data_IF_241411691473
#
_entry.id   IF_241411691473
#
_cell.length_a   1.000
_cell.length_b   1.000
_cell.length_c   1.000
_cell.angle_alpha   90.00
_cell.angle_beta   90.00
_cell.angle_gamma   90.00
#
_symmetry.space_group_name_H-M   'P 1'
#
loop_
_entity.id
_entity.type
_entity.pdbx_description
1 polymer ?
#
# COMPACT_ATOMS: atom_id res chain seq x y z
N UNK A 1 -26.39 52.80 1.65
CA UNK A 1 -25.15 52.46 0.46
C UNK A 1 -24.22 52.10 1.29
N UNK A 2 -23.82 50.74 1.03
CA UNK A 2 -22.76 49.93 1.59
C UNK A 2 -23.35 48.86 2.24
N UNK A 3 -23.70 47.73 1.30
CA UNK A 3 -23.94 46.79 1.88
C UNK A 3 -23.38 45.51 1.32
N UNK A 4 -22.22 44.81 2.04
CA UNK A 4 -21.82 43.53 0.97
C UNK A 4 -22.17 42.18 2.13
N UNK A 5 -22.82 41.56 0.58
CA UNK A 5 -22.86 40.38 1.11
C UNK A 5 -22.00 38.92 0.50
N UNK A 6 -21.91 38.13 2.10
CA UNK A 6 -21.09 37.27 2.12
C UNK A 6 -21.50 36.20 1.37
N UNK A 7 -21.93 35.87 -0.03
CA UNK A 7 -23.01 34.86 -0.16
C UNK A 7 -21.73 33.83 -1.25
N UNK A 8 -21.23 33.03 -0.65
CA UNK A 8 -20.74 31.86 -1.60
C UNK A 8 -20.92 30.53 -0.47
N UNK A 9 -21.67 29.70 -1.13
CA UNK A 9 -21.84 28.11 -0.69
C UNK A 9 -20.77 27.43 -1.57
N UNK A 10 -20.13 26.34 -1.26
CA UNK A 10 -19.37 25.35 -1.58
C UNK A 10 -20.44 24.87 -2.56
N UNK A 11 -20.22 24.71 -4.18
CA UNK A 11 -20.69 24.01 -4.98
C UNK A 11 -20.57 22.41 -4.59
N UNK A 12 -21.12 22.10 -3.71
CA UNK A 12 -21.26 20.42 -3.80
C UNK A 12 -21.25 19.69 -4.82
N UNK A 13 -20.42 19.37 -5.82
CA UNK A 13 -20.15 18.21 -6.90
C UNK A 13 -20.95 16.97 -6.47
N UNK A 14 -21.95 17.33 -6.68
CA UNK A 14 -23.06 16.06 -6.67
C UNK A 14 -22.74 14.89 -7.83
N UNK A 15 -21.48 14.24 -8.19
CA UNK A 15 -21.59 13.09 -8.92
C UNK A 15 -23.09 12.30 -8.95
N UNK A 16 -24.07 12.91 -9.45
CA UNK A 16 -25.59 11.84 -9.90
C UNK A 16 -24.86 10.79 -10.91
N UNK A 17 -24.29 10.09 -10.02
CA UNK A 17 -24.17 8.77 -10.54
C UNK A 17 -25.39 7.53 -10.62
N UNK A 18 -26.57 7.64 -11.44
CA UNK A 18 -28.10 6.53 -11.65
C UNK A 18 -27.15 5.18 -11.49
N UNK A 19 -27.37 4.74 -10.28
CA UNK A 19 -27.03 3.36 -10.41
C UNK A 19 -28.35 2.66 -10.48
N UNK A 20 -28.53 2.13 -11.77
CA UNK A 20 -29.80 1.35 -12.30
C UNK A 20 -29.09 -0.30 -11.42
N UNK A 21 -30.27 -0.46 -10.11
CA UNK A 21 -30.46 -1.49 -9.56
C UNK A 21 -31.20 -2.54 -10.53
N UNK A 22 -30.87 -4.10 -10.72
CA UNK A 22 -30.67 -4.95 -11.80
C UNK A 22 -30.33 -6.07 -11.29
N UNK A 23 -30.48 -6.79 -9.89
CA UNK A 23 -30.87 -8.65 -9.87
C UNK A 23 -29.26 -8.93 -9.28
N UNK A 24 -29.12 -9.43 -8.77
CA UNK A 24 -28.42 -10.50 -8.35
C UNK A 24 -27.87 -11.94 -9.30
N UNK A 25 -27.41 -11.82 -10.13
CA UNK A 25 -26.88 -13.25 -10.63
C UNK A 25 -25.35 -13.29 -11.10
N UNK A 26 -24.65 -13.84 -10.81
CA UNK A 26 -23.18 -14.12 -10.91
C UNK A 26 -22.67 -13.87 -12.19
N UNK A 27 -21.71 -12.83 -12.20
CA UNK A 27 -21.14 -12.63 -13.65
C UNK A 27 -20.18 -13.17 -14.08
N UNK A 28 -20.98 -14.53 -15.10
CA UNK A 28 -20.19 -15.12 -16.42
C UNK A 28 -19.87 -13.84 -16.96
N UNK A 29 -18.26 -13.33 -16.57
CA UNK A 29 -17.83 -12.31 -17.35
C UNK A 29 -17.68 -12.50 -19.60
N UNK A 30 -18.79 -12.17 -19.70
CA UNK A 30 -18.71 -11.73 -21.47
C UNK A 30 -17.63 -11.41 -21.63
N UNK A 31 -16.67 -11.30 -22.23
CA UNK A 31 -15.77 -10.42 -21.96
C UNK A 31 -16.13 -9.97 -23.42
N UNK A 32 -16.83 -8.51 -23.77
CA UNK A 32 -17.25 -7.95 -24.23
C UNK A 32 -16.57 -7.37 -25.85
N UNK A 33 -15.59 -8.16 -25.98
CA UNK A 33 -15.35 -8.51 -27.22
C UNK A 33 -16.24 -9.32 -27.91
N UNK A 34 -17.28 -9.73 -28.06
CA UNK A 34 -17.78 -9.92 -29.63
C UNK A 34 -16.88 -10.31 -30.46
N UNK A 35 -15.64 -11.46 -31.08
CA UNK A 35 -15.24 -11.89 -31.91
C UNK A 35 -16.05 -12.53 -33.09
N UNK A 36 -16.32 -11.19 -33.87
CA UNK A 36 -16.84 -11.06 -35.04
C UNK A 36 -16.22 -11.62 -35.96
N UNK A 37 -16.41 -12.54 -36.95
CA UNK A 37 -15.29 -13.17 -37.70
C UNK A 37 -14.99 -12.55 -39.11
N UNK A 38 -15.55 -11.15 -38.98
CA UNK A 38 -14.92 -10.20 -39.92
C UNK A 38 -13.59 -9.67 -39.72
N UNK A 39 -13.21 -9.56 -38.15
CA UNK A 39 -11.90 -8.61 -37.93
C UNK A 39 -10.36 -9.68 -38.55
N UNK A 40 -10.73 -11.18 -38.72
CA UNK A 40 -10.14 -11.92 -39.68
C UNK A 40 -9.82 -11.66 -41.17
N UNK A 41 -10.60 -10.69 -42.18
CA UNK A 41 -11.35 -11.13 -43.23
C UNK A 41 -9.98 -9.69 -43.67
N UNK A 42 -10.39 -8.55 -42.92
CA UNK A 42 -9.86 -6.87 -43.24
C UNK A 42 -8.47 -6.65 -42.92
N UNK A 43 -7.99 -7.36 -41.87
CA UNK A 43 -7.03 -7.32 -40.83
C UNK A 43 -5.60 -7.44 -41.32
N UNK A 44 -5.21 -7.21 -41.90
CA UNK A 44 -3.56 -8.55 -42.16
C UNK A 44 -2.70 -9.44 -41.19
N UNK A 45 -2.73 -10.74 -41.59
CA UNK A 45 -2.10 -11.18 -40.60
C UNK A 45 -1.33 -10.97 -39.27
N UNK A 46 -0.46 -9.88 -39.58
CA UNK A 46 0.26 -8.65 -39.17
C UNK A 46 -0.35 -8.11 -37.87
N UNK A 47 -1.62 -7.35 -38.16
CA UNK A 47 -2.07 -6.78 -36.91
C UNK A 47 -3.14 -7.59 -36.22
N UNK A 48 -3.82 -8.24 -36.96
CA UNK A 48 -4.51 -10.11 -36.12
C UNK A 48 -3.45 -10.20 -35.00
N UNK A 49 -2.77 -10.83 -35.26
CA UNK A 49 -1.45 -11.27 -34.34
C UNK A 49 -1.04 -10.58 -32.99
N UNK A 50 -1.00 -8.88 -33.42
CA UNK A 50 -1.07 -7.86 -32.15
C UNK A 50 -2.38 -7.84 -31.70
N UNK A 51 -3.39 -7.55 -32.26
CA UNK A 51 -4.63 -7.37 -31.09
C UNK A 51 -4.89 -8.89 -30.37
N UNK A 52 -4.62 -10.44 -31.00
CA UNK A 52 -4.67 -11.10 -30.17
C UNK A 52 -3.64 -11.10 -28.89
N UNK A 53 -2.94 -10.82 -29.11
CA UNK A 53 -1.16 -10.64 -28.11
C UNK A 53 -1.79 -9.79 -27.09
N UNK A 54 -2.42 -8.26 -27.45
CA UNK A 54 -2.77 -7.54 -26.69
C UNK A 54 -4.19 -7.88 -25.90
N UNK A 55 -5.03 -8.50 -26.55
CA UNK A 55 -5.87 -8.99 -25.60
C UNK A 55 -5.80 -10.19 -24.67
N UNK A 56 -5.11 -11.14 -25.42
CA UNK A 56 -4.34 -12.05 -24.52
C UNK A 56 -3.88 -11.09 -22.73
N UNK A 57 -2.89 -10.10 -23.12
CA UNK A 57 -1.82 -9.73 -22.13
C UNK A 57 -3.22 -8.49 -21.59
N UNK A 58 -4.49 -7.89 -21.73
CA UNK A 58 -5.44 -7.49 -21.14
C UNK A 58 -6.25 -8.57 -20.45
N UNK A 59 -6.93 -9.60 -21.07
CA UNK A 59 -7.69 -10.68 -19.82
C UNK A 59 -6.49 -11.39 -18.80
N UNK A 60 -5.25 -11.37 -19.20
CA UNK A 60 -4.40 -11.57 -18.11
C UNK A 60 -4.61 -10.72 -16.72
N UNK A 61 -4.43 -9.22 -17.30
CA UNK A 61 -4.47 -8.47 -16.31
C UNK A 61 -5.68 -8.46 -15.74
N UNK A 62 -6.78 -8.41 -16.27
CA UNK A 62 -7.82 -8.30 -15.21
C UNK A 62 -8.01 -9.80 -14.51
N UNK A 63 -7.41 -10.77 -14.72
CA UNK A 63 -7.47 -12.14 -14.22
C UNK A 63 -6.80 -11.71 -12.78
N UNK A 64 -5.34 -11.44 -12.81
CA UNK A 64 -4.56 -11.37 -12.13
C UNK A 64 -5.12 -10.34 -10.37
N UNK A 65 -5.58 -9.77 -10.51
CA UNK A 65 -6.39 -9.32 -9.17
C UNK A 65 -7.02 -10.76 -8.13
N UNK A 66 -8.07 -11.18 -9.39
CA UNK A 66 -8.68 -12.14 -8.87
C UNK A 66 -7.64 -13.36 -8.13
N UNK A 67 -6.18 -13.53 -8.74
CA UNK A 67 -5.56 -14.67 -8.79
C UNK A 67 -5.16 -14.78 -7.62
N UNK A 68 -4.57 -13.11 -7.47
CA UNK A 68 -3.97 -12.89 -5.93
C UNK A 68 -4.78 -12.89 -5.07
N UNK A 69 -5.80 -12.95 -5.03
CA UNK A 69 -6.62 -12.99 -3.87
C UNK A 69 -7.08 -14.41 -3.96
N UNK A 70 -7.27 -15.08 -4.65
CA UNK A 70 -7.33 -16.84 -3.93
C UNK A 70 -6.12 -17.49 -3.49
N UNK A 71 -4.78 -16.42 -4.13
CA UNK A 71 -3.31 -16.74 -3.49
C UNK A 71 -3.23 -16.47 -1.70
N UNK A 72 -3.97 -15.26 -1.73
CA UNK A 72 -3.64 -14.71 -0.16
C UNK A 72 -4.70 -15.77 0.89
N UNK A 73 -5.80 -16.03 0.56
CA UNK A 73 -6.84 -17.21 0.72
C UNK A 73 -6.58 -18.50 1.32
N UNK A 74 -5.53 -19.06 0.09
CA UNK A 74 -4.95 -20.63 -0.22
C UNK A 74 -4.13 -20.51 1.06
N UNK A 75 -3.08 -19.29 1.05
CA UNK A 75 -1.78 -18.68 2.05
C UNK A 75 -2.57 -18.74 3.52
N UNK A 76 -3.87 -18.45 3.35
CA UNK A 76 -4.17 -17.71 5.00
C UNK A 76 -4.61 -19.38 5.44
N UNK A 77 -5.59 -19.86 4.58
CA UNK A 77 -6.18 -21.36 5.15
C UNK A 77 -4.65 -22.26 5.36
N UNK A 78 -3.74 -22.89 4.77
CA UNK A 78 -2.39 -23.16 4.84
C UNK A 78 -1.94 -22.89 6.46
N UNK A 79 -1.56 -21.45 6.82
CA UNK A 79 -1.26 -20.68 8.17
C UNK A 79 -2.26 -21.77 8.72
N UNK A 80 -3.02 -21.63 9.00
CA UNK A 80 -4.50 -21.89 10.00
C UNK A 80 -4.60 -23.44 10.32
N UNK A 81 -4.28 -24.26 9.14
CA UNK A 81 -3.94 -25.78 9.23
C UNK A 81 -2.80 -26.29 9.54
N UNK A 82 -1.49 -25.54 9.41
CA UNK A 82 -0.46 -25.79 10.09
C UNK A 82 -0.57 -25.61 11.75
N UNK A 83 -1.22 -24.34 11.83
CA UNK A 83 -1.41 -24.08 13.33
C UNK A 83 -2.27 -24.86 14.19
N UNK A 84 -3.21 -25.61 13.70
CA UNK A 84 -4.37 -26.70 13.78
C UNK A 84 -3.45 -27.70 13.97
N UNK A 85 -2.42 -28.14 13.09
CA UNK A 85 -1.48 -29.10 13.03
C UNK A 85 -0.50 -29.36 14.26
N UNK A 86 0.00 -28.18 14.34
CA UNK A 86 1.12 -28.04 15.50
C UNK A 86 0.02 -27.95 17.42
N UNK A 87 -0.99 -27.63 17.33
CA UNK A 87 -1.44 -27.27 18.41
C UNK A 87 -2.03 -29.00 18.76
N UNK A 88 -2.40 -30.02 17.84
CA UNK A 88 -3.02 -30.97 17.75
C UNK A 88 -1.60 -31.96 18.24
N UNK A 89 -0.36 -31.87 17.89
CA UNK A 89 0.82 -32.40 18.24
C UNK A 89 1.60 -31.92 19.57
N UNK A 90 1.24 -30.93 20.35
CA UNK A 90 1.74 -30.02 21.46
C UNK A 90 0.30 -31.17 22.84
N UNK A 91 -0.96 -31.32 22.05
CA UNK A 91 -1.51 -32.16 22.71
C UNK A 91 -1.54 -33.58 22.76
N UNK A 92 -1.45 -34.20 22.27
CA UNK A 92 -0.68 -35.90 21.94
C UNK A 92 0.50 -36.18 22.42
N UNK A 93 1.11 -35.51 23.02
CA UNK A 93 2.11 -35.83 24.00
C UNK A 93 1.13 -36.14 25.77
N UNK A 94 0.73 -37.47 26.07
CA UNK A 94 0.77 -37.99 27.35
C UNK A 94 1.59 -37.86 28.15
N UNK A 95 1.93 -36.99 28.86
CA UNK A 95 3.10 -36.62 29.88
C UNK A 95 3.16 -38.25 30.69
N UNK A 96 4.08 -39.44 30.23
CA UNK A 96 4.17 -40.90 30.84
C UNK A 96 5.11 -39.91 31.93
N UNK A 97 4.37 -39.91 32.99
CA UNK A 97 4.55 -40.06 34.44
C UNK A 97 5.03 -41.26 35.33
N UNK A 98 6.26 -41.61 34.34
CA UNK A 98 6.82 -42.40 35.34
C UNK A 98 6.98 -41.75 36.69
N UNK A 99 6.24 -42.69 37.78
CA UNK A 99 6.00 -42.53 39.23
C UNK A 99 7.14 -43.90 39.93
N UNK A 100 8.15 -43.34 39.94
CA UNK A 100 8.73 -44.58 40.61
C UNK A 100 8.47 -44.48 41.97
N UNK A 101 8.75 -46.02 42.59
CA UNK A 101 8.74 -45.78 44.23
C UNK A 101 7.83 -45.90 45.32
N UNK A 102 7.16 -46.54 45.27
CA UNK A 102 5.88 -46.56 47.07
C UNK A 102 6.94 -46.65 48.18
N UNK A 103 6.75 -45.49 48.63
CA UNK A 103 7.01 -45.91 50.22
C UNK A 103 5.53 -45.71 51.18
N UNK A 104 5.97 -46.75 51.89
CA UNK A 104 4.52 -47.03 53.07
C UNK A 104 4.86 -45.87 54.15
N UNK A 105 2.90 -45.19 54.39
CA UNK A 105 2.82 -44.15 55.55
C UNK A 105 1.61 -44.56 55.85
N UNK A 106 1.43 -45.39 56.77
CA UNK A 106 0.36 -45.65 58.43
C UNK A 106 -0.79 -44.31 58.19
N UNK A 107 -2.22 -45.03 58.38
CA UNK A 107 -3.12 -44.34 58.97
C UNK A 107 -3.36 -43.45 59.94
N UNK A 108 -4.56 -42.39 59.11
CA UNK A 108 -5.44 -42.29 60.16
C UNK A 108 -6.65 -41.67 59.57
N UNK A 109 -7.78 -42.28 60.17
CA UNK A 109 -9.31 -42.39 59.53
C UNK A 109 -10.20 -41.13 59.81
N UNK A 110 -10.96 -40.70 59.17
CA UNK A 110 -12.14 -39.80 59.17
C UNK A 110 -13.47 -40.08 57.90
N UNK A 111 -14.64 -40.55 58.57
CA UNK A 111 -15.59 -41.03 57.87
C UNK A 111 -16.79 -39.82 57.83
N UNK A 112 -17.59 -40.08 56.79
CA UNK A 112 -18.70 -39.37 56.61
C UNK A 112 -19.20 -38.39 54.81
N UNK A 113 -20.12 -38.12 54.67
CA UNK A 113 -21.06 -38.92 53.94
C UNK A 113 -21.88 -38.16 52.72
N UNK A 114 -22.79 -38.82 52.33
CA UNK A 114 -24.23 -38.38 51.43
C UNK A 114 -23.74 -38.09 50.24
N UNK A 115 -23.87 -39.71 49.02
CA UNK A 115 -24.78 -39.62 48.12
C UNK A 115 -25.29 -38.60 47.33
N UNK A 116 -26.13 -39.32 45.90
CA UNK A 116 -26.24 -38.31 44.57
C UNK A 116 -26.83 -38.02 43.91
N UNK A 117 -26.79 -38.39 42.69
CA UNK A 117 -28.05 -38.15 41.62
C UNK A 117 -28.93 -37.38 40.92
N UNK A 118 -28.49 -37.46 40.10
CA UNK A 118 -29.95 -36.88 38.57
C UNK A 118 -30.75 -35.58 38.11
N UNK A 119 -30.82 -35.27 37.50
CA UNK A 119 -31.82 -35.57 36.33
C UNK A 119 -31.82 -34.41 34.91
N UNK A 120 -31.59 -34.76 33.73
CA UNK A 120 -32.53 -34.33 32.73
C UNK A 120 -32.97 -32.85 32.54
N UNK A 121 -32.81 -32.15 31.47
CA UNK A 121 -33.40 -31.80 30.21
C UNK A 121 -33.14 -31.51 28.57
N UNK A 122 -33.95 -31.95 28.11
CA UNK A 122 -33.92 -32.22 26.75
C UNK A 122 -34.44 -31.35 25.81
N UNK A 123 -33.60 -30.85 24.34
CA UNK A 123 -34.03 -30.63 23.62
C UNK A 123 -35.37 -29.39 23.04
N UNK A 124 -34.24 -28.34 22.09
CA UNK A 124 -35.28 -28.04 21.08
C UNK A 124 -34.06 -27.34 20.20
N UNK A 125 -34.43 -27.73 19.01
CA UNK A 125 -33.81 -27.92 17.57
C UNK A 125 -34.39 -26.73 16.99
N UNK A 126 -33.65 -25.19 15.92
CA UNK A 126 -34.05 -24.84 14.98
C UNK A 126 -33.12 -24.68 14.34
N UNK A 127 -32.78 -25.73 13.00
CA UNK A 127 -32.14 -25.23 11.82
C UNK A 127 -32.16 -23.94 11.15
N UNK A 128 -30.25 -23.55 11.60
CA UNK A 128 -30.21 -22.76 9.81
C UNK A 128 -29.29 -23.48 9.06
N UNK A 129 -29.27 -24.61 8.22
CA UNK A 129 -28.51 -25.24 7.13
C UNK A 129 -27.35 -24.12 7.02
N UNK A 130 -26.34 -24.55 6.97
CA UNK A 130 -25.09 -23.74 6.01
C UNK A 130 -24.55 -25.41 5.31
N UNK A 131 -24.67 -25.33 3.97
CA UNK A 131 -24.24 -26.16 3.33
C UNK A 131 -22.57 -25.75 2.87
N UNK A 132 -22.00 -27.40 2.42
CA UNK A 132 -20.37 -27.19 2.71
C UNK A 132 -19.66 -27.26 3.75
N UNK A 133 -19.38 -28.18 3.92
CA UNK A 133 -18.25 -28.38 4.78
C UNK A 133 -17.25 -29.29 3.45
N UNK A 134 -16.47 -28.42 3.35
CA UNK A 134 -15.64 -28.60 2.63
C UNK A 134 -14.93 -29.56 3.23
N UNK A 135 -14.07 -30.71 2.54
CA UNK A 135 -13.29 -32.07 3.33
C UNK A 135 -12.38 -31.23 3.78
N UNK A 136 -12.12 -32.04 5.08
CA UNK A 136 -10.77 -31.11 5.46
C UNK A 136 -9.88 -31.41 5.04
N UNK A 137 -9.14 -30.49 3.64
CA UNK A 137 -8.24 -30.66 3.09
C UNK A 137 -6.68 -30.84 3.80
N UNK A 138 -6.09 -31.32 3.60
CA UNK A 138 -4.66 -32.05 4.34
C UNK A 138 -3.53 -30.98 3.93
N UNK A 139 -2.85 -30.67 5.17
CA UNK A 139 -2.10 -29.90 4.92
C UNK A 139 -1.04 -30.11 3.58
N UNK A 140 -0.58 -31.31 3.42
CA UNK A 140 0.21 -31.61 2.45
C UNK A 140 -0.57 -31.11 0.73
N UNK A 141 -2.08 -31.31 0.79
CA UNK A 141 -2.70 -30.78 -0.37
C UNK A 141 -2.98 -29.43 -0.68
N UNK A 142 -3.01 -28.48 0.44
CA UNK A 142 -3.06 -26.73 0.51
C UNK A 142 -1.81 -26.37 0.10
N UNK A 143 -0.44 -27.08 0.46
CA UNK A 143 0.77 -26.73 -0.17
C UNK A 143 1.26 -27.08 -1.66
N UNK A 144 0.28 -27.79 -2.13
CA UNK A 144 0.60 -28.48 -3.24
C UNK A 144 -0.50 -27.34 -4.15
N UNK A 145 -1.11 -26.89 -3.46
CA UNK A 145 -2.54 -25.96 -4.12
C UNK A 145 -1.94 -24.45 -4.37
N UNK A 146 -1.21 -24.22 -3.13
CA UNK A 146 -0.62 -22.87 -2.90
C UNK A 146 0.32 -23.13 -3.99
N UNK A 147 1.55 -23.84 -4.40
CA UNK A 147 2.22 -23.90 -5.02
C UNK A 147 2.28 -23.54 -6.54
N UNK A 148 1.42 -24.42 -7.05
CA UNK A 148 0.39 -24.61 -8.09
C UNK A 148 -0.14 -23.02 -8.26
N UNK A 149 -0.95 -22.31 -7.74
CA UNK A 149 -1.47 -21.08 -7.91
C UNK A 149 -0.36 -19.90 -7.93
N UNK A 150 0.60 -20.28 -7.03
CA UNK A 150 1.85 -19.02 -7.46
C UNK A 150 2.41 -19.08 -8.77
N UNK A 151 2.75 -20.46 -9.06
CA UNK A 151 3.13 -20.20 -10.57
C UNK A 151 1.85 -20.09 -11.66
N UNK A 152 0.83 -20.33 -11.59
CA UNK A 152 -0.22 -19.70 -12.09
C UNK A 152 -0.42 -18.21 -12.00
N UNK A 153 -0.11 -17.29 -11.14
CA UNK A 153 -0.19 -15.81 -10.76
C UNK A 153 1.18 -15.55 -11.52
N UNK A 154 2.48 -16.28 -11.07
CA UNK A 154 3.74 -15.94 -11.82
C UNK A 154 3.44 -15.68 -13.45
N UNK A 155 2.89 -16.78 -13.94
CA UNK A 155 2.53 -17.00 -15.56
C UNK A 155 1.51 -15.44 -16.04
N UNK A 156 0.45 -15.68 -15.50
CA UNK A 156 -0.41 -14.60 -15.25
C UNK A 156 0.44 -13.52 -15.26
N UNK A 157 0.97 -12.72 -14.20
CA UNK A 157 1.71 -11.84 -14.45
C UNK A 157 2.73 -11.64 -14.89
N UNK A 158 3.43 -12.66 -15.42
CA UNK A 158 4.21 -12.04 -16.88
C UNK A 158 3.70 -11.69 -18.31
N UNK A 159 2.62 -12.51 -18.16
CA UNK A 159 1.46 -11.64 -19.41
C UNK A 159 0.88 -10.42 -19.42
N UNK A 160 0.39 -10.25 -18.10
CA UNK A 160 -0.12 -8.90 -17.92
C UNK A 160 0.75 -8.25 -18.42
N UNK A 161 2.14 -8.05 -17.12
CA UNK A 161 3.71 -7.15 -17.56
C UNK A 161 3.60 -7.03 -19.34
N UNK A 162 2.93 -7.34 -20.32
CA UNK A 162 3.24 -6.73 -21.77
C UNK A 162 1.92 -6.25 -22.40
N UNK A 163 1.42 -5.86 -21.29
CA UNK A 163 -0.21 -5.31 -21.77
C UNK A 163 0.16 -3.54 -22.61
N UNK A 164 0.92 -3.13 -21.96
CA UNK A 164 1.43 -1.55 -22.61
C UNK A 164 2.21 -1.71 -23.79
N UNK A 165 2.92 -2.83 -23.71
CA UNK A 165 4.00 -3.19 -24.99
C UNK A 165 2.57 -3.31 -25.89
N UNK A 166 2.04 -4.51 -26.24
CA UNK A 166 1.30 -5.03 -26.93
C UNK A 166 0.59 -3.92 -27.02
N UNK A 167 -0.48 -3.27 -26.71
CA UNK A 167 -1.01 -2.01 -26.69
C UNK A 167 -0.31 -0.75 -27.75
N UNK A 168 0.93 -0.15 -27.49
CA UNK A 168 1.63 0.71 -28.24
C UNK A 168 2.18 0.14 -29.71
N UNK A 169 2.47 -1.56 -29.35
CA UNK A 169 2.83 -2.24 -30.89
C UNK A 169 1.57 -2.08 -31.78
N UNK A 170 -0.04 -2.39 -31.21
CA UNK A 170 -1.28 -2.52 -31.96
C UNK A 170 -1.65 -0.83 -32.27
N UNK A 171 -0.97 0.29 -31.59
CA UNK A 171 -1.42 1.43 -31.54
C UNK A 171 -0.65 1.85 -33.32
N UNK A 172 0.78 1.07 -32.77
CA UNK A 172 1.72 2.11 -33.95
C UNK A 172 0.84 2.18 -35.84
N UNK A 173 0.83 0.33 -35.27
CA UNK A 173 0.10 -0.50 -36.68
C UNK A 173 -1.27 0.42 -37.33
N UNK A 174 -1.53 0.78 -36.09
CA UNK A 174 -3.23 1.35 -36.19
C UNK A 174 -3.16 2.54 -37.10
N UNK A 175 -2.23 3.89 -36.22
CA UNK A 175 -1.97 5.34 -36.83
C UNK A 175 -0.83 4.93 -37.96
N UNK A 176 -0.48 3.93 -38.85
CA UNK A 176 0.13 3.95 -40.44
C UNK A 176 1.65 4.04 -39.93
N UNK A 177 2.23 3.84 -38.51
CA UNK A 177 3.42 3.73 -38.16
C UNK A 177 3.94 5.15 -37.93
N UNK A 178 3.16 5.98 -37.37
CA UNK A 178 3.88 7.36 -36.93
C UNK A 178 3.41 7.32 -35.36
N UNK A 179 4.59 7.12 -34.81
CA UNK A 179 4.96 7.78 -33.70
C UNK A 179 4.48 8.68 -33.06
N UNK A 180 4.04 8.22 -31.97
CA UNK A 180 2.97 9.51 -30.56
C UNK A 180 4.10 9.59 -29.97
N UNK A 181 4.58 11.35 -30.27
CA UNK A 181 5.56 11.84 -29.08
C UNK A 181 5.14 11.89 -28.01
N UNK A 182 5.80 11.17 -27.18
CA UNK A 182 5.49 11.46 -25.40
C UNK A 182 5.37 12.91 -24.70
N UNK A 183 5.76 14.09 -25.97
CA UNK A 183 5.43 15.88 -25.39
C UNK A 183 3.99 15.69 -25.82
N UNK A 184 3.07 15.35 -26.76
CA UNK A 184 1.69 15.53 -26.82
C UNK A 184 1.42 15.09 -26.25
N UNK A 185 1.50 14.12 -25.08
CA UNK A 185 1.17 13.16 -23.85
C UNK A 185 0.96 14.00 -22.60
N UNK A 186 2.36 14.92 -22.30
CA UNK A 186 2.41 15.40 -21.32
C UNK A 186 1.73 17.14 -21.05
N UNK A 187 1.28 17.34 -22.60
CA UNK A 187 0.55 19.32 -22.25
C UNK A 187 -0.72 19.08 -21.19
N UNK A 188 -0.56 20.33 -20.46
CA UNK A 188 -1.61 19.96 -19.27
C UNK A 188 -2.70 21.00 -20.29
N UNK A 189 -2.14 21.37 -21.42
CA UNK A 189 -3.77 21.74 -22.12
C UNK A 189 -4.79 21.22 -23.10
N UNK A 190 -4.30 19.47 -22.61
CA UNK A 190 -5.27 18.26 -22.84
C UNK A 190 -6.20 18.39 -21.99
N UNK A 191 -5.62 18.38 -20.80
CA UNK A 191 -6.49 17.94 -19.40
C UNK A 191 -7.64 19.27 -19.16
N UNK A 192 -6.89 20.34 -19.87
CA UNK A 192 -7.85 21.68 -19.58
C UNK A 192 -9.20 21.93 -20.05
N UNK A 193 -9.51 21.11 -21.22
CA UNK A 193 -10.13 21.38 -22.52
C UNK A 193 -11.22 20.60 -23.11
N UNK A 194 -11.65 19.57 -21.66
CA UNK A 194 -12.92 19.17 -21.77
C UNK A 194 -14.22 19.50 -22.19
N UNK A 195 -14.74 20.92 -22.26
CA UNK A 195 -15.33 21.89 -22.39
C UNK A 195 -15.20 21.30 -24.51
N UNK A 196 -15.51 20.20 -24.93
CA UNK A 196 -15.92 19.84 -26.24
C UNK A 196 -16.74 20.68 -26.99
N UNK A 197 -15.81 21.10 -28.45
CA UNK A 197 -16.70 21.87 -29.28
C UNK A 197 -17.54 20.46 -29.96
N UNK A 198 -18.81 21.11 -30.02
CA UNK A 198 -19.93 19.89 -30.43
C UNK A 198 -19.43 19.12 -31.60
N UNK A 199 -18.49 19.28 -32.39
CA UNK A 199 -17.87 19.38 -33.97
C UNK A 199 -16.58 18.16 -34.08
N UNK A 200 -16.46 17.63 -32.85
CA UNK A 200 -15.24 16.32 -33.46
C UNK A 200 -16.19 15.68 -33.50
N UNK A 201 -16.77 15.16 -35.17
CA UNK A 201 -17.92 14.45 -35.49
C UNK A 201 -17.09 12.75 -35.31
N UNK A 202 -16.09 12.74 -35.44
CA UNK A 202 -15.00 11.29 -35.75
C UNK A 202 -15.22 10.55 -34.26
N UNK A 203 -15.46 9.53 -34.37
CA UNK A 203 -15.79 8.68 -32.96
C UNK A 203 -13.97 8.05 -32.51
N UNK A 204 -13.58 7.99 -33.50
CA UNK A 204 -11.94 7.29 -33.38
C UNK A 204 -10.86 8.42 -33.08
N UNK A 205 -11.18 9.65 -33.05
CA UNK A 205 -10.65 10.82 -32.53
C UNK A 205 -10.67 11.25 -31.36
N UNK A 206 -12.17 11.04 -31.28
CA UNK A 206 -12.17 11.21 -29.83
C UNK A 206 -12.07 9.96 -29.14
N UNK A 207 -12.13 8.82 -28.93
CA UNK A 207 -11.94 7.54 -28.29
C UNK A 207 -10.35 7.83 -27.88
N UNK A 208 -9.71 8.24 -28.77
CA UNK A 208 -8.18 8.71 -29.10
C UNK A 208 -7.12 9.73 -28.14
N UNK A 209 -8.65 10.94 -27.93
CA UNK A 209 -8.12 11.74 -27.06
C UNK A 209 -8.53 11.22 -25.81
N UNK A 210 -9.73 10.76 -25.66
CA UNK A 210 -9.87 9.99 -24.12
C UNK A 210 -8.55 9.13 -23.57
N UNK A 211 -8.21 8.29 -24.43
CA UNK A 211 -7.24 7.47 -24.01
C UNK A 211 -5.80 8.07 -23.57
N UNK A 212 -5.46 9.36 -24.31
CA UNK A 212 -4.32 10.11 -24.49
C UNK A 212 -4.43 11.16 -23.22
N UNK A 213 -5.24 11.40 -22.56
CA UNK A 213 -6.05 11.96 -21.21
C UNK A 213 -5.67 11.36 -20.62
N UNK A 214 -6.17 9.97 -20.41
CA UNK A 214 -6.37 9.34 -19.22
C UNK A 214 -4.86 8.53 -18.80
N UNK A 215 -3.79 8.44 -19.91
CA UNK A 215 -2.42 7.57 -20.15
C UNK A 215 -1.88 8.95 -19.16
N UNK A 216 -1.64 9.93 -19.61
CA UNK A 216 -1.42 11.45 -19.20
C UNK A 216 -1.71 11.35 -17.41
N UNK A 217 -2.64 11.02 -17.11
CA UNK A 217 -3.42 11.05 -15.91
C UNK A 217 -2.84 9.77 -15.16
N UNK A 218 -2.52 8.72 -15.33
CA UNK A 218 -2.03 7.30 -14.68
C UNK A 218 -0.53 8.11 -14.71
N UNK A 219 -0.22 8.38 -15.39
CA UNK A 219 1.70 8.78 -15.19
C UNK A 219 1.72 9.81 -14.35
N UNK A 220 1.23 10.80 -13.98
CA UNK A 220 0.81 11.87 -13.21
C UNK A 220 0.64 10.90 -11.39
N UNK A 221 -0.33 10.33 -11.74
CA UNK A 221 -0.88 9.39 -10.53
C UNK A 221 0.49 8.62 -9.64
N UNK A 222 0.86 8.05 -10.69
CA UNK A 222 2.35 6.67 -10.39
C UNK A 222 3.28 7.53 -9.93
N UNK A 223 3.93 8.86 -10.55
CA UNK A 223 4.40 9.62 -10.33
C UNK A 223 4.46 10.26 -8.97
N UNK A 224 3.19 10.25 -8.37
CA UNK A 224 3.12 11.26 -7.26
C UNK A 224 2.70 10.18 -5.82
N UNK A 225 2.51 8.98 -6.43
CA UNK A 225 2.44 7.52 -5.59
C UNK A 225 3.97 7.23 -5.33
N UNK A 226 4.79 7.09 -6.25
CA UNK A 226 5.83 7.31 -5.81
C UNK A 226 7.24 7.99 -4.81
N UNK A 227 6.10 9.18 -5.71
CA UNK A 227 7.49 10.24 -4.47
C UNK A 227 6.60 9.93 -3.35
N UNK A 228 5.50 10.11 -2.68
CA UNK A 228 4.92 9.65 -1.25
C UNK A 228 5.66 8.32 -0.77
N UNK A 229 5.47 7.56 -1.54
CA UNK A 229 6.31 6.41 -0.86
C UNK A 229 7.72 6.77 -0.64
N UNK A 230 8.56 7.74 -1.64
CA UNK A 230 9.63 7.88 -1.11
C UNK A 230 9.87 8.46 0.14
N UNK A 231 9.22 9.59 0.12
CA UNK A 231 9.22 10.13 1.29
C UNK A 231 8.67 9.33 2.39
N UNK A 232 8.00 8.68 2.49
CA UNK A 232 7.38 7.58 3.59
C UNK A 232 8.85 7.16 3.98
N UNK A 233 9.27 6.43 3.05
CA UNK A 233 10.64 5.78 3.76
C UNK A 233 11.80 6.87 4.09
N UNK A 234 12.22 7.49 3.36
CA UNK A 234 12.27 8.81 3.82
C UNK A 234 12.13 9.12 5.71
N UNK A 235 10.76 9.50 5.91
CA UNK A 235 10.73 9.95 7.03
C UNK A 235 11.22 8.98 8.09
N UNK A 236 10.44 7.71 8.17
CA UNK A 236 10.56 6.62 8.44
C UNK A 236 12.49 6.66 9.03
N UNK A 237 13.56 6.06 7.94
CA UNK A 237 14.79 6.48 8.41
C UNK A 237 15.31 7.60 8.78
N UNK A 238 14.70 8.78 8.80
CA UNK A 238 14.53 9.94 9.78
C UNK A 238 14.60 9.54 11.23
N UNK A 239 13.26 8.61 11.44
CA UNK A 239 12.96 8.91 12.85
C UNK A 239 13.53 7.76 13.39
N UNK A 240 14.29 6.74 12.67
CA UNK A 240 15.32 5.89 13.56
C UNK A 240 15.97 6.59 13.76
N UNK A 241 16.49 7.34 12.78
CA UNK A 241 18.49 7.44 13.18
C UNK A 241 18.17 8.90 14.31
N UNK A 242 16.93 9.54 14.10
CA UNK A 242 17.17 10.20 15.41
C UNK A 242 16.87 9.60 16.85
N UNK A 243 15.69 8.46 16.82
CA UNK A 243 16.02 7.35 17.85
C UNK A 243 17.13 6.80 18.32
N UNK A 244 17.69 6.46 17.34
CA UNK A 244 19.16 5.97 17.94
C UNK A 244 20.03 6.92 18.00
N UNK A 245 20.16 8.41 17.82
CA UNK A 245 20.61 9.66 18.36
C UNK A 245 20.57 9.69 19.89
N UNK A 246 18.92 9.98 19.96
CA UNK A 246 18.19 9.90 21.70
C UNK A 246 18.85 8.79 22.37
N UNK A 247 18.63 7.19 22.14
CA UNK A 247 19.05 6.09 22.94
C UNK A 247 20.97 6.36 23.41
N UNK A 248 21.43 6.87 22.27
CA UNK A 248 23.15 7.26 22.39
C UNK A 248 23.24 7.78 23.60
N UNK A 249 22.35 8.98 23.89
CA UNK A 249 22.21 10.13 25.00
C UNK A 249 21.93 10.04 25.95
N UNK A 250 20.73 9.18 26.17
CA UNK A 250 20.22 8.64 26.84
C UNK A 250 20.81 7.26 27.80
N UNK A 251 22.06 7.10 27.06
CA UNK A 251 22.61 5.80 27.78
C UNK A 251 23.90 6.61 28.39
N UNK A 252 24.11 8.06 27.93
CA UNK A 252 25.08 8.65 28.82
C UNK A 252 24.68 9.62 30.26
N UNK A 253 22.83 10.53 30.08
CA UNK A 253 22.54 11.06 30.73
C UNK A 253 21.43 10.75 31.22
N UNK A 254 20.88 9.59 30.59
CA UNK A 254 19.53 8.99 31.45
C UNK A 254 19.08 8.84 32.80
N UNK A 255 17.88 9.02 33.51
CA UNK A 255 17.62 9.18 34.70
C UNK A 255 18.20 7.30 35.21
N UNK A 256 18.36 6.61 34.45
CA UNK A 256 18.28 4.91 34.58
C UNK A 256 19.84 4.98 35.04
N UNK A 257 21.05 5.57 34.54
CA UNK A 257 22.17 4.94 34.56
C UNK A 257 22.74 5.19 35.97
N UNK A 258 23.15 4.05 36.14
CA UNK A 258 24.21 3.45 37.55
C UNK A 258 25.10 5.05 37.63
N UNK A 259 24.90 5.09 39.09
CA UNK A 259 26.56 6.00 39.20
C UNK A 259 27.94 5.76 39.33
N UNK A 260 27.56 4.03 39.60
CA UNK A 260 28.82 3.57 39.36
C UNK A 260 29.63 3.43 37.70
N UNK A 261 28.48 3.65 36.70
CA UNK A 261 28.35 3.38 35.02
C UNK A 261 29.40 5.14 34.80
N UNK A 262 29.65 6.15 35.52
CA UNK A 262 29.60 7.19 35.30
C UNK A 262 30.95 7.63 35.41
N UNK A 263 31.20 7.03 37.14
CA UNK A 263 32.46 6.79 37.55
C UNK A 263 33.59 6.08 36.73
N UNK A 264 33.36 5.16 36.12
CA UNK A 264 34.11 4.38 35.66
C UNK A 264 34.49 4.55 34.00
N UNK A 265 33.42 5.07 33.47
CA UNK A 265 33.40 5.46 31.83
C UNK A 265 34.69 6.53 31.46
N UNK A 266 35.84 5.86 30.59
CA UNK A 266 36.65 6.74 29.85
C UNK A 266 35.85 7.66 29.65
N UNK A 267 36.77 8.94 29.76
CA UNK A 267 35.93 10.12 28.66
C UNK A 267 35.99 9.87 27.45
N UNK A 268 37.10 9.19 26.87
CA UNK A 268 37.35 8.59 25.44
C UNK A 268 35.79 8.16 24.58
N UNK A 269 35.34 7.06 25.69
CA UNK A 269 34.23 6.65 25.35
C UNK A 269 33.17 7.28 25.31
N UNK A 270 32.97 8.10 26.34
CA UNK A 270 31.94 8.95 26.48
C UNK A 270 31.52 10.07 25.10
N UNK A 271 33.07 10.42 24.57
CA UNK A 271 33.20 11.45 23.72
C UNK A 271 33.34 11.24 22.03
N UNK A 272 33.44 9.39 22.39
CA UNK A 272 32.67 8.75 20.78
C UNK A 272 31.39 8.97 20.92
N UNK A 273 30.13 8.28 22.08
CA UNK A 273 29.36 8.15 21.96
C UNK A 273 28.39 9.73 21.75
N UNK A 274 28.87 10.72 22.32
CA UNK A 274 28.37 11.78 21.76
C UNK A 274 28.58 12.24 20.33
N UNK A 275 29.97 12.14 19.73
CA UNK A 275 30.06 11.50 18.41
C UNK A 275 29.30 11.36 17.90
N UNK A 276 28.74 9.96 17.99
CA UNK A 276 27.99 9.31 17.39
C UNK A 276 26.52 9.86 17.32
N UNK A 277 26.72 9.76 18.50
CA UNK A 277 24.82 10.69 18.52
C UNK A 277 24.48 12.01 17.67
N UNK A 278 25.41 12.81 17.61
CA UNK A 278 25.96 13.81 16.72
C UNK A 278 25.51 13.87 14.88
N UNK A 279 26.67 12.45 14.23
CA UNK A 279 26.37 11.77 13.50
C UNK A 279 24.71 11.40 12.60
N UNK A 280 25.01 10.65 13.75
CA UNK A 280 23.00 9.69 13.59
C UNK A 280 21.83 10.71 13.45
N UNK A 281 22.01 11.84 14.30
CA UNK A 281 21.16 13.14 14.15
C UNK A 281 21.14 13.89 12.95
N UNK A 282 22.29 14.27 12.28
CA UNK A 282 22.88 14.61 10.84
C UNK A 282 22.56 13.83 10.02
N UNK A 283 22.65 12.54 10.00
CA UNK A 283 22.11 11.78 9.09
C UNK A 283 20.64 11.40 8.82
N UNK A 284 19.92 11.81 10.22
CA UNK A 284 18.08 12.06 10.37
C UNK A 284 17.90 13.02 9.38
N UNK A 285 18.28 14.11 9.93
CA UNK A 285 18.04 15.56 9.23
C UNK A 285 18.54 15.24 7.48
N UNK A 286 19.55 14.67 7.01
CA UNK A 286 19.56 14.29 5.49
C UNK A 286 18.05 13.79 5.09
N UNK A 287 17.76 12.87 5.85
CA UNK A 287 17.17 11.77 5.04
C UNK A 287 15.40 12.91 5.37
N UNK A 288 15.45 13.05 6.39
CA UNK A 288 14.12 14.55 6.15
C UNK A 288 14.40 15.34 5.50
N UNK A 289 15.45 16.20 4.95
CA UNK A 289 15.53 17.44 3.89
C UNK A 289 15.05 16.19 2.68
N UNK A 290 15.27 14.92 2.45
CA UNK A 290 15.27 14.54 1.37
C UNK A 290 13.58 14.12 1.48
N UNK A 291 13.01 14.00 1.99
CA UNK A 291 11.12 13.31 2.12
C UNK A 291 10.92 14.55 2.26
N UNK A 292 10.81 16.06 2.74
CA UNK A 292 10.48 17.05 2.00
C UNK A 292 10.57 18.02 0.71
N UNK A 293 12.37 16.94 0.15
CA UNK A 293 12.34 17.35 -1.53
C UNK A 293 11.43 16.33 -2.09
N UNK A 294 11.04 15.58 -1.52
CA UNK A 294 9.94 14.54 -2.12
C UNK A 294 8.40 14.92 -2.36
N UNK A 295 8.36 15.47 -1.07
CA UNK A 295 6.69 16.30 -0.65
C UNK A 295 6.40 17.43 -1.43
N UNK A 296 7.63 17.85 -1.63
CA UNK A 296 7.63 19.77 -1.97
C UNK A 296 6.45 19.73 -3.10
N UNK A 297 6.82 19.08 -4.27
CA UNK A 297 5.97 19.17 -5.63
C UNK A 297 4.36 18.55 -5.46
N UNK A 298 3.94 18.21 -4.25
CA UNK A 298 2.51 17.84 -3.50
C UNK A 298 2.31 18.31 -2.27
N UNK A 299 2.30 19.17 -1.94
CA UNK A 299 2.12 19.55 -0.82
C UNK A 299 0.79 20.25 -0.90
N UNK A 300 -0.24 20.38 -1.42
CA UNK A 300 -1.40 20.76 -1.66
C UNK A 300 -2.09 18.99 -1.16
N UNK A 301 -1.84 17.72 -1.20
CA UNK A 301 -1.95 16.74 -1.11
C UNK A 301 -2.12 16.66 0.85
N UNK A 302 -1.31 17.38 1.24
CA UNK A 302 -1.02 17.68 2.90
C UNK A 302 -2.30 18.03 3.74
N UNK A 303 -2.70 17.54 4.58
CA UNK A 303 -3.28 18.14 5.18
C UNK A 303 -2.70 19.15 6.51
N UNK A 304 -3.73 20.55 6.78
CA UNK A 304 -3.73 21.45 7.74
C UNK A 304 -2.66 20.64 8.70
N UNK A 305 -2.79 19.86 9.97
CA UNK A 305 -1.96 19.18 11.00
C UNK A 305 -0.32 18.81 10.18
N UNK A 306 -0.08 18.07 9.00
CA UNK A 306 1.25 18.00 8.44
C UNK A 306 1.49 18.96 8.19
N UNK A 307 1.08 20.34 7.68
CA UNK A 307 1.77 21.43 7.49
C UNK A 307 2.31 21.99 8.83
N UNK A 308 1.51 22.11 9.47
CA UNK A 308 1.91 22.59 11.07
C UNK A 308 2.55 21.98 11.45
N UNK A 309 2.46 20.26 11.41
CA UNK A 309 4.15 19.67 11.91
C UNK A 309 5.20 19.57 11.33
N UNK A 310 5.19 20.43 9.70
CA UNK A 310 6.19 20.24 9.25
C UNK A 310 6.97 21.38 9.37
N UNK A 311 5.86 23.36 9.63
CA UNK A 311 6.46 24.14 9.95
C UNK A 311 6.83 24.17 11.37
N UNK A 312 6.51 23.35 12.18
CA UNK A 312 7.18 23.42 13.72
C UNK A 312 8.23 22.53 13.63
N UNK A 313 8.25 21.56 13.02
CA UNK A 313 10.22 20.63 12.44
C UNK A 313 10.76 21.58 12.33
N UNK A 314 10.50 22.47 11.01
CA UNK A 314 11.73 23.60 10.37
C UNK A 314 11.83 24.57 11.26
N UNK A 315 11.41 25.21 12.42
CA UNK A 315 11.67 25.98 13.21
C UNK A 315 12.19 25.74 14.28
N UNK A 316 11.74 24.41 14.86
CA UNK A 316 12.11 23.76 15.93
C UNK A 316 13.98 23.11 15.48
N UNK A 317 13.86 22.55 14.75
CA UNK A 317 14.90 21.73 13.33
C UNK A 317 15.79 20.69 14.11
N UNK A 318 15.59 19.43 13.33
CA UNK A 318 16.71 18.46 13.76
C UNK A 318 17.88 18.85 13.73
N UNK A 319 18.60 19.62 13.14
CA UNK A 319 19.65 20.20 13.39
C UNK A 319 20.24 20.88 14.47
N UNK A 320 18.88 21.55 15.39
CA UNK A 320 19.28 21.89 16.67
C UNK A 320 19.37 21.10 17.83
N UNK A 321 19.26 19.64 17.53
CA UNK A 321 19.77 18.41 17.88
C UNK A 321 20.94 18.03 17.95
N UNK A 322 21.64 18.04 16.30
CA UNK A 322 23.04 18.10 16.41
C UNK A 322 23.90 18.77 16.82
N UNK A 323 23.35 20.38 16.77
CA UNK A 323 24.15 21.05 17.57
C UNK A 323 24.27 20.95 19.43
N UNK A 324 22.91 20.78 19.40
CA UNK A 324 23.07 19.95 21.38
C UNK A 324 23.92 19.18 21.56
N UNK A 325 23.87 18.20 21.15
CA UNK A 325 25.06 17.07 21.43
C UNK A 325 26.40 17.42 20.71
N UNK A 326 27.09 18.34 20.25
CA UNK A 326 28.11 18.94 20.04
C UNK A 326 28.43 20.29 20.97
N UNK A 327 26.89 20.61 21.33
CA UNK A 327 27.32 21.57 22.95
C UNK A 327 27.50 20.85 23.91
N UNK A 328 26.95 19.93 24.21
CA UNK A 328 27.61 18.75 25.43
C UNK A 328 29.24 18.14 25.05
N UNK A 329 29.26 18.52 23.89
CA UNK A 329 30.86 18.34 24.26
C UNK A 329 31.58 19.50 23.99
N UNK A 330 32.69 19.74 25.17
CA UNK A 330 33.55 20.68 24.80
C UNK A 330 33.78 22.30 25.13
N UNK A 331 33.26 22.05 26.90
CA UNK A 331 33.89 23.54 27.25
C UNK A 331 34.35 23.73 28.87
N UNK A 332 34.95 24.37 28.81
CA UNK A 332 35.69 24.44 30.11
C UNK A 332 33.89 25.06 30.99
N UNK A 333 33.23 25.65 30.63
CA UNK A 333 32.03 26.23 31.40
C UNK A 333 31.16 24.79 31.83
N UNK A 334 31.24 23.71 31.45
CA UNK A 334 30.67 22.67 32.46
C UNK A 334 30.71 22.15 33.78
N UNK A 335 31.41 23.73 34.66
CA UNK A 335 31.75 23.28 35.54
C UNK A 335 30.78 24.25 36.95
N UNK A 336 29.67 25.03 36.67
CA UNK A 336 28.97 25.61 37.31
C UNK A 336 27.09 25.80 36.72
N UNK A 337 26.09 24.97 36.85
CA UNK A 337 25.13 25.59 36.35
C UNK A 337 24.10 23.88 35.50
N UNK A 338 24.91 23.24 35.34
CA UNK A 338 24.76 22.17 34.20
C UNK A 338 23.87 21.41 34.23
N UNK A 339 23.29 20.75 35.29
CA UNK A 339 22.13 20.34 35.41
C UNK A 339 20.69 20.70 34.64
N UNK A 340 20.80 21.60 34.57
CA UNK A 340 18.94 22.10 34.33
C UNK A 340 19.59 23.08 32.68
N UNK A 341 20.51 22.98 32.65
CA UNK A 341 21.00 23.35 31.04
C UNK A 341 20.94 21.82 30.19
N UNK A 342 21.60 20.57 30.78
CA UNK A 342 21.02 19.30 29.89
C UNK A 342 19.67 19.20 30.25
N UNK A 343 19.25 19.02 31.25
CA UNK A 343 17.65 18.70 30.93
C UNK A 343 17.19 19.43 30.21
N UNK A 344 17.03 20.66 30.24
CA UNK A 344 16.22 21.42 29.07
C UNK A 344 16.76 21.18 27.64
N UNK A 345 17.97 20.53 27.73
CA UNK A 345 18.46 19.81 26.20
C UNK A 345 17.44 18.64 25.99
N UNK A 346 17.54 17.59 26.38
CA UNK A 346 16.80 16.65 26.39
C UNK A 346 15.63 16.46 26.56
N UNK A 347 14.60 17.79 27.16
CA UNK A 347 13.51 17.89 27.10
C UNK A 347 13.06 18.33 25.36
N UNK A 348 13.90 19.52 24.91
CA UNK A 348 13.90 19.99 23.76
C UNK A 348 14.06 19.00 22.11
N UNK A 349 15.14 18.26 22.68
CA UNK A 349 15.12 16.64 22.30
C UNK A 349 13.83 15.81 21.85
N UNK A 350 13.28 15.95 23.19
CA UNK A 350 12.02 14.61 23.16
C UNK A 350 10.92 15.57 22.31
N UNK A 351 10.64 16.83 22.40
CA UNK A 351 9.95 17.84 21.82
C UNK A 351 10.14 17.11 20.23
N UNK A 352 11.18 17.64 19.70
CA UNK A 352 11.33 17.33 18.39
C UNK A 352 11.40 16.05 17.81
N UNK A 353 11.38 14.88 18.53
CA UNK A 353 10.99 13.35 17.92
C UNK A 353 9.97 13.27 18.58
N UNK A 354 8.71 14.08 18.96
CA UNK A 354 7.07 13.76 19.10
C UNK A 354 7.39 14.40 18.05
N UNK A 355 7.23 15.56 17.53
CA UNK A 355 7.00 16.68 16.51
C UNK A 355 7.15 15.90 15.31
N UNK A 356 8.58 14.64 14.98
CA UNK A 356 9.17 14.08 14.07
C UNK A 356 8.21 12.42 14.15
N UNK A 357 7.77 12.47 14.88
CA UNK A 357 6.83 11.06 15.35
C UNK A 357 5.36 11.54 14.58
N UNK A 358 4.89 12.51 14.84
CA UNK A 358 3.36 13.24 14.65
C UNK A 358 3.62 13.41 12.87
N UNK A 359 4.43 13.98 12.62
CA UNK A 359 4.89 14.44 10.91
C UNK A 359 5.31 12.74 10.43
N UNK A 360 5.72 12.20 10.71
CA UNK A 360 6.24 10.82 10.49
C UNK A 360 4.29 10.00 9.79
N UNK A 361 3.73 10.12 10.75
CA UNK A 361 2.44 9.18 10.93
C UNK A 361 1.45 10.16 10.40
N UNK A 362 1.80 11.09 9.76
CA UNK A 362 0.71 12.06 8.67
C UNK A 362 1.01 11.47 7.39
N UNK A 363 2.48 11.29 7.05
CA UNK A 363 2.65 10.77 6.05
C UNK A 363 2.80 9.62 5.54
N UNK A 364 2.65 8.78 6.10
CA UNK A 364 2.51 7.65 6.43
C UNK A 364 0.92 7.14 5.85
N UNK A 365 0.15 8.03 5.83
CA UNK A 365 -1.30 7.52 5.67
C UNK A 365 -1.75 8.50 4.15
N UNK A 366 -0.54 8.98 3.64
CA UNK A 366 -0.88 9.36 1.95
C UNK A 366 -0.53 8.86 1.11
N UNK A 367 0.40 7.38 1.39
CA UNK A 367 0.00 6.49 -0.13
C UNK A 367 -0.48 5.44 -0.42
N UNK A 368 -1.38 5.39 1.09
CA UNK A 368 -2.41 4.44 0.70
C UNK A 368 -3.58 5.41 -0.15
N UNK A 369 -3.91 5.90 0.54
CA UNK A 369 -4.85 7.16 -0.93
C UNK A 369 -4.49 7.11 -2.26
N UNK A 370 -3.06 7.25 -2.59
CA UNK A 370 -2.20 7.87 -3.66
C UNK A 370 -2.64 6.38 -4.61
N UNK A 371 -2.28 5.03 -3.94
CA UNK A 371 -2.24 3.98 -4.30
C UNK A 371 -3.70 3.42 -4.71
N UNK A 372 -4.68 3.71 -4.12
CA UNK A 372 -6.05 3.49 -4.48
C UNK A 372 -6.00 4.45 -5.94
N UNK A 373 -5.77 6.04 -5.78
CA UNK A 373 -6.24 6.61 -6.57
C UNK A 373 -5.14 6.27 -8.02
N UNK A 374 -3.95 5.99 -8.04
CA UNK A 374 -3.57 5.47 -8.85
C UNK A 374 -4.10 3.77 -9.99
N UNK A 375 -4.69 3.15 -8.76
CA UNK A 375 -5.22 1.60 -9.43
C UNK A 375 -6.49 2.16 -10.02
N UNK A 376 -7.58 3.09 -9.31
CA UNK A 376 -8.76 3.55 -9.94
C UNK A 376 -8.11 4.43 -11.55
N UNK A 377 -7.26 5.21 -11.69
CA UNK A 377 -6.39 5.76 -12.53
C UNK A 377 -6.09 4.72 -13.63
N UNK A 378 -5.19 3.73 -13.24
CA UNK A 378 -4.69 2.29 -14.17
C UNK A 378 -6.00 1.98 -14.69
N UNK A 379 -6.93 1.32 -13.99
CA UNK A 379 -8.17 1.15 -14.16
C UNK A 379 -9.03 1.95 -15.88
N UNK A 380 -9.13 2.96 -14.97
CA UNK A 380 -9.75 4.05 -16.09
C UNK A 380 -9.04 4.40 -17.23
N UNK A 381 -7.67 4.27 -17.38
CA UNK A 381 -6.94 4.08 -18.58
C UNK A 381 -7.07 3.05 -19.49
N UNK A 382 -6.87 1.85 -18.70
CA UNK A 382 -7.28 -0.04 -19.55
C UNK A 382 -8.51 0.62 -20.21
N UNK A 383 -9.58 0.81 -19.21
CA UNK A 383 -11.18 1.08 -19.81
C UNK A 383 -11.70 1.85 -21.05
N UNK A 384 -10.64 2.56 -21.37
CA UNK A 384 -10.67 4.27 -22.58
C UNK A 384 -9.41 3.28 -23.31
N UNK A 385 -8.49 2.37 -23.44
CA UNK A 385 -7.77 1.52 -24.18
C UNK A 385 -8.97 0.73 -24.89
N UNK A 386 -9.24 -0.27 -24.26
CA UNK A 386 -10.35 -1.10 -24.79
C UNK A 386 -11.54 -0.52 -25.66
N UNK A 387 -11.71 0.77 -25.22
CA UNK A 387 -13.12 1.74 -25.90
C UNK A 387 -12.55 2.00 -27.41
N UNK A 388 -11.27 2.08 -27.34
CA UNK A 388 -10.65 2.78 -28.35
C UNK A 388 -10.57 1.56 -29.71
N UNK A 389 -10.11 0.47 -28.92
CA UNK A 389 -9.63 -1.05 -29.78
C UNK A 389 -10.96 -1.47 -30.19
N UNK A 390 -12.36 -1.06 -29.77
CA UNK A 390 -13.44 -0.95 -30.04
C UNK A 390 -14.42 -0.11 -31.07
N UNK A 391 -14.16 0.78 -30.79
CA UNK A 391 -14.20 1.59 -32.07
C UNK A 391 -13.67 1.40 -33.08
N UNK A 392 -12.33 0.94 -33.58
CA UNK A 392 -11.33 0.52 -34.54
C UNK A 392 -12.17 -0.67 -35.01
N UNK A 393 -12.27 -1.77 -34.25
CA UNK A 393 -13.47 -3.04 -34.70
C UNK A 393 -14.41 -2.50 -35.62
N UNK A 394 -15.54 -1.58 -34.81
CA UNK A 394 -16.60 -1.22 -35.51
C UNK A 394 -16.52 -0.44 -36.62
N UNK A 395 -15.56 0.16 -36.82
CA UNK A 395 -15.42 1.15 -38.22
C UNK A 395 -14.84 0.33 -39.50
N UNK A 396 -14.23 -0.83 -39.16
CA UNK A 396 -13.89 -2.07 -39.49
C UNK A 396 -14.75 -2.54 -40.27
N UNK A 397 -15.50 -3.23 -39.78
CA UNK A 397 -16.85 -3.88 -39.67
C UNK A 397 -17.58 -3.06 -40.85
N UNK A 398 -18.12 -1.93 -40.30
CA UNK A 398 -18.84 -0.78 -41.56
C UNK A 398 -18.29 -0.53 -42.26
N UNK A 399 -17.03 -0.68 -43.01
CA UNK A 399 -16.24 -0.46 -44.05
C UNK A 399 -16.18 -1.97 -45.12
N UNK A 400 -16.76 -2.78 -44.24
CA UNK A 400 -17.10 -4.22 -45.05
C UNK A 400 -17.88 -4.81 -45.63
N UNK A 401 -19.10 -4.09 -44.76
CA UNK A 401 -20.42 -4.28 -44.92
C UNK A 401 -20.67 -3.05 -46.16
N UNK A 402 -19.66 -1.82 -46.23
CA UNK A 402 -20.01 -1.35 -47.07
C UNK A 402 -19.53 -1.75 -48.62
N UNK A 403 -18.68 -2.28 -48.64
CA UNK A 403 -17.96 -2.91 -49.43
C UNK A 403 -18.20 -3.69 -50.47
N UNK A 404 -19.44 -4.40 -49.65
CA UNK A 404 -20.30 -5.85 -50.23
C UNK A 404 -21.91 -4.73 -50.91
N UNK A 405 -21.85 -4.07 -50.54
CA UNK A 405 -23.29 -3.41 -51.03
C UNK A 405 -22.63 -2.84 -52.45
#
# INVERSE_FOLDING_TARGET
>A
RGGFHWGSQPDQLTLDIYAADGHTRAPSVDSGYGTSPSLRSSLGPALWRLYEAWKAADDAAQRLPTELQALERYQSLLREAKERRGVARNTVQPKRRMSSMSLPSIRKRSMHSVVPITAYSAVSAMSTQVPLSEPSRTVEELEVQVDELQRSVAETRAVAERLDDCFDQLLLVLDGGRPISPESLRSPSIISNYSGSPQDSDPYRRARKTVAARDGMHLVTLSTTKALQHACRAVQAAHRLYQEAKENVDLLCGPNRSKLAVIFSDEESRNRTYLEAATRAQEAQACYDECLNSLRPHWDLLTRPELEAYENLHNTGLLQAATLYRLMYGGPNFAMGIKQEVQFMLQRQNDVFLQLTNFAAGVQNCPANCESVEREARASRDAARRQLIAVYAQADEDLEKTSMN
#
